data_IF_587272626225
#
_entry.id   IF_587272626225
#
_cell.length_a   1.000
_cell.length_b   1.000
_cell.length_c   1.000
_cell.angle_alpha   90.00
_cell.angle_beta   90.00
_cell.angle_gamma   90.00
#
_symmetry.space_group_name_H-M   'P 1'
#
loop_
_entity.id
_entity.type
_entity.pdbx_description
1 polymer ?
#
# COMPACT_ATOMS: atom_id res chain seq x y z
N UNK A 1 12.26 6.95 4.23
CA UNK A 1 11.07 5.54 4.23
C UNK A 1 10.00 6.05 3.41
N UNK A 2 9.55 5.05 2.82
CA UNK A 2 8.49 5.05 1.78
C UNK A 2 7.34 4.00 1.89
N UNK A 3 6.29 4.30 2.61
CA UNK A 3 5.62 3.24 2.70
C UNK A 3 4.06 3.49 1.86
N UNK A 4 3.28 2.54 1.76
CA UNK A 4 1.83 2.38 1.08
C UNK A 4 0.84 1.86 2.11
N UNK A 5 -0.23 2.62 1.93
CA UNK A 5 -1.43 2.29 3.38
C UNK A 5 -2.38 2.44 2.39
N UNK A 6 -3.40 1.40 2.15
CA UNK A 6 -4.86 1.44 1.76
C UNK A 6 -5.95 1.48 2.48
N UNK A 7 -6.85 1.92 3.10
CA UNK A 7 -7.72 2.30 3.82
C UNK A 7 -9.53 1.42 2.95
N UNK A 8 -10.09 1.13 3.81
CA UNK A 8 -11.41 1.07 3.11
C UNK A 8 -12.32 2.27 3.96
N UNK A 9 -13.45 2.40 3.44
CA UNK A 9 -14.41 3.42 3.79
C UNK A 9 -14.78 3.45 5.32
N UNK A 10 -15.11 2.48 6.21
CA UNK A 10 -14.58 2.20 7.53
C UNK A 10 -13.50 2.45 7.71
N UNK A 11 -12.29 2.90 7.43
CA UNK A 11 -11.17 3.44 7.89
C UNK A 11 -10.16 2.00 8.17
N UNK A 12 -10.53 0.78 7.62
CA UNK A 12 -9.76 0.03 8.08
C UNK A 12 -8.92 -0.35 7.14
N UNK A 13 -7.62 -0.80 7.85
CA UNK A 13 -6.60 -0.96 6.68
C UNK A 13 -7.00 -2.47 5.97
N UNK A 14 -7.14 -2.40 4.71
CA UNK A 14 -7.11 -3.49 3.81
C UNK A 14 -5.84 -3.93 3.07
N UNK A 15 -4.52 -3.15 3.14
CA UNK A 15 -2.92 -3.04 2.28
C UNK A 15 -2.33 -2.49 3.29
N UNK A 16 -0.51 -3.07 3.70
CA UNK A 16 0.17 -2.08 4.51
C UNK A 16 1.38 -2.48 3.32
N UNK A 17 2.61 -1.99 2.67
CA UNK A 17 3.28 -2.41 2.14
C UNK A 17 4.62 -0.59 3.06
N UNK A 18 5.87 -1.22 3.35
CA UNK A 18 6.43 -0.59 3.47
C UNK A 18 7.74 -1.12 2.70
N UNK A 19 8.51 0.04 1.93
CA UNK A 19 9.43 -0.40 0.41
C UNK A 19 10.47 -0.25 1.88
N UNK A 20 11.17 -1.29 1.16
CA UNK A 20 12.84 -1.81 1.74
C UNK A 20 13.78 -0.87 1.83
N UNK A 21 14.11 -0.08 -0.12
CA UNK A 21 14.72 1.02 -0.07
C UNK A 21 14.20 2.05 -0.92
N UNK A 22 14.23 3.21 -0.29
CA UNK A 22 13.58 3.97 -0.88
C UNK A 22 13.25 4.55 -2.36
N UNK A 23 14.58 4.33 -3.29
CA UNK A 23 14.64 4.25 -4.41
C UNK A 23 14.09 3.82 -5.31
N UNK A 24 13.54 1.78 -4.52
CA UNK A 24 12.35 1.39 -5.39
C UNK A 24 11.40 1.97 -5.37
N UNK A 25 10.30 1.16 -6.27
CA UNK A 25 8.69 1.55 -6.12
C UNK A 25 8.18 0.68 -5.38
N UNK A 26 7.23 1.02 -4.49
CA UNK A 26 5.77 0.26 -4.02
C UNK A 26 5.16 -0.65 -5.12
N UNK A 27 4.62 -1.95 -4.65
CA UNK A 27 4.24 -2.63 -5.27
C UNK A 27 2.82 -1.92 -5.77
N UNK A 28 2.53 -0.92 -6.56
CA UNK A 28 1.14 -0.23 -6.81
C UNK A 28 0.22 -1.44 -7.23
N UNK A 29 0.43 -2.70 -7.80
CA UNK A 29 -0.79 -3.31 -8.53
C UNK A 29 -1.46 -3.90 -7.28
N UNK A 30 -0.59 -4.62 -6.16
CA UNK A 30 -0.83 -5.10 -4.84
C UNK A 30 -1.79 -4.05 -4.18
N UNK A 31 -1.39 -2.82 -4.02
CA UNK A 31 -2.16 -1.54 -3.46
C UNK A 31 -3.54 -1.38 -4.33
N UNK A 32 -3.79 -1.63 -5.91
CA UNK A 32 -4.82 -1.46 -6.39
C UNK A 32 -5.81 -2.75 -6.29
N UNK A 33 -5.21 -4.38 -5.90
CA UNK A 33 -5.89 -5.14 -6.14
C UNK A 33 -6.53 -4.96 -4.72
N UNK A 34 -6.26 -4.02 -3.01
CA UNK A 34 -6.70 -3.88 -2.49
C UNK A 34 -7.77 -3.42 -2.24
N UNK A 35 -7.99 -2.67 -3.23
CA UNK A 35 -9.21 -1.86 -3.72
C UNK A 35 -10.37 -2.72 -4.42
N UNK A 36 -10.12 -3.62 -5.63
CA UNK A 36 -11.19 -4.12 -5.99
C UNK A 36 -12.04 -4.98 -4.93
#
# INVERSE_FOLDING_TARGET
>A
ARAVVVLDEAGKVTHTELVNEIADEPNYDAALAALR
#
